data_IF_471558670798
#
_entry.id   IF_471558670798
#
_cell.length_a   1.000
_cell.length_b   1.000
_cell.length_c   1.000
_cell.angle_alpha   90.00
_cell.angle_beta   90.00
_cell.angle_gamma   90.00
#
_symmetry.space_group_name_H-M   'P 1'
#
loop_
_entity.id
_entity.type
_entity.pdbx_description
1 polymer ?
#
# COMPACT_ATOMS: atom_id res chain seq x y z
N UNK A 1 -14.93 9.64 8.85
CA UNK A 1 -14.34 8.88 7.41
C UNK A 1 -12.79 8.74 8.08
N UNK A 2 -12.89 6.87 7.87
CA UNK A 2 -11.27 6.64 8.33
C UNK A 2 -9.97 7.24 7.46
N UNK A 3 -10.53 6.78 6.14
CA UNK A 3 -9.44 7.24 5.64
C UNK A 3 -8.50 8.39 5.69
N UNK A 4 -9.17 9.47 6.15
CA UNK A 4 -8.11 10.81 6.60
C UNK A 4 -8.63 10.78 8.02
N UNK A 5 -8.55 10.17 8.61
CA UNK A 5 -8.42 10.13 9.92
C UNK A 5 -7.00 9.70 10.82
N UNK A 6 -6.56 10.67 11.36
CA UNK A 6 -5.29 10.28 11.66
C UNK A 6 -5.35 9.82 13.49
N UNK A 7 -6.44 9.93 13.99
CA UNK A 7 -6.16 8.88 14.95
C UNK A 7 -6.24 7.22 15.41
N UNK A 8 -6.31 7.07 14.50
CA UNK A 8 -5.57 5.68 13.96
C UNK A 8 -4.19 5.71 14.46
N UNK A 9 -3.64 6.51 13.77
CA UNK A 9 -1.97 6.52 14.62
C UNK A 9 -1.82 6.55 15.90
N UNK A 10 -0.52 6.40 16.47
CA UNK A 10 -0.36 6.72 17.75
C UNK A 10 0.30 7.58 18.30
N UNK A 11 0.65 8.58 17.45
CA UNK A 11 0.68 10.13 17.59
C UNK A 11 0.05 10.96 16.87
N UNK A 12 -1.03 10.86 16.08
CA UNK A 12 -2.74 11.40 15.59
C UNK A 12 -1.59 12.08 14.17
N UNK A 13 -0.93 11.68 13.47
CA UNK A 13 -0.12 12.64 12.46
C UNK A 13 -0.39 11.71 10.97
N UNK A 14 -0.61 10.80 11.19
CA UNK A 14 -0.86 9.46 9.87
C UNK A 14 -2.49 9.47 9.46
N UNK A 15 -2.54 8.89 8.29
CA UNK A 15 -3.85 8.38 8.40
C UNK A 15 -3.69 7.06 7.11
N UNK A 16 -4.25 7.11 6.67
CA UNK A 16 -4.67 5.90 5.21
C UNK A 16 -3.85 6.90 4.04
N UNK A 17 -4.78 8.37 3.66
CA UNK A 17 -4.18 9.13 2.87
C UNK A 17 -2.65 9.67 2.61
N UNK A 18 -2.04 9.39 3.67
CA UNK A 18 -0.85 9.80 4.23
C UNK A 18 0.11 9.19 3.44
N UNK A 19 0.00 8.15 3.14
CA UNK A 19 1.01 7.14 2.35
C UNK A 19 0.20 6.53 0.98
N UNK A 20 -1.15 6.55 1.49
CA UNK A 20 -2.47 6.19 0.11
C UNK A 20 -2.74 7.09 -0.20
N UNK A 21 -1.98 8.57 -0.82
CA UNK A 21 -2.56 9.78 -1.10
C UNK A 21 -3.14 9.33 -2.59
N UNK A 22 -4.59 9.67 -2.75
CA UNK A 22 -5.23 9.75 -3.66
C UNK A 22 -5.28 10.74 -5.40
N UNK A 23 -4.41 11.86 -4.89
CA UNK A 23 -3.54 13.09 -5.85
C UNK A 23 -2.88 11.84 -6.66
N UNK A 24 -1.89 10.95 -5.88
CA UNK A 24 -0.43 10.22 -6.06
C UNK A 24 -1.20 8.79 -6.60
N UNK A 25 -2.50 8.31 -7.04
CA UNK A 25 -2.83 6.86 -7.08
C UNK A 25 -2.97 6.14 -6.19
N UNK A 26 -2.72 6.62 -5.00
CA UNK A 26 -2.73 5.89 -3.95
C UNK A 26 -1.36 5.25 -3.37
N UNK A 27 -0.67 5.98 -3.85
CA UNK A 27 1.15 5.62 -3.40
C UNK A 27 1.85 6.86 -3.19
N UNK A 28 3.18 7.09 -2.12
CA UNK A 28 3.76 7.77 -1.64
C UNK A 28 4.72 8.23 -2.82
N UNK A 29 5.37 7.39 -3.98
CA UNK A 29 6.20 7.59 -5.48
C UNK A 29 8.15 7.58 -4.33
N UNK A 30 7.88 7.68 -2.74
CA UNK A 30 9.03 7.28 -2.45
C UNK A 30 9.89 5.59 -2.83
N UNK A 31 10.98 5.98 -2.81
CA UNK A 31 11.84 4.55 -2.53
C UNK A 31 11.58 3.95 -1.95
N UNK A 32 11.11 4.63 -0.12
CA UNK A 32 10.50 3.69 0.72
C UNK A 32 9.48 4.76 1.50
N UNK A 33 8.14 4.10 2.29
CA UNK A 33 7.37 4.81 2.90
C UNK A 33 7.93 5.19 4.04
N UNK A 34 7.67 6.66 4.66
CA UNK A 34 7.52 7.11 5.85
C UNK A 34 7.12 6.32 6.86
N UNK A 35 7.58 5.87 7.95
CA UNK A 35 6.57 5.96 9.22
C UNK A 35 6.55 7.07 9.86
N UNK A 36 5.57 6.71 11.19
CA UNK A 36 5.25 7.58 12.19
C UNK A 36 6.21 8.32 12.77
N UNK A 37 7.49 7.81 12.93
CA UNK A 37 8.85 8.57 13.42
C UNK A 37 9.17 9.45 12.39
N UNK A 38 8.81 9.27 11.10
CA UNK A 38 9.50 9.83 10.18
C UNK A 38 11.09 9.27 9.65
N UNK A 39 11.06 8.17 9.83
CA UNK A 39 12.05 6.94 9.32
C UNK A 39 11.53 6.16 7.92
N UNK A 40 12.75 6.19 7.18
CA UNK A 40 12.10 5.56 5.94
C UNK A 40 12.04 3.95 6.55
N UNK A 41 10.71 3.30 5.80
CA UNK A 41 10.73 1.79 6.19
C UNK A 41 12.14 0.84 5.84
N UNK A 42 12.35 -0.01 5.99
CA UNK A 42 13.61 -1.52 5.49
C UNK A 42 13.15 -1.75 4.06
N UNK A 43 11.80 -1.39 3.32
CA UNK A 43 11.51 -2.52 2.52
C UNK A 43 10.15 -1.61 1.52
N UNK A 44 10.87 -1.81 0.29
CA UNK A 44 9.73 -1.25 -1.02
C UNK A 44 8.87 -2.11 -1.55
N UNK A 45 7.34 -1.30 -1.27
CA UNK A 45 6.23 -2.96 -1.08
C UNK A 45 6.31 -3.26 -2.38
N UNK A 46 6.60 -2.71 -3.58
CA UNK A 46 6.53 -2.97 -5.29
C UNK A 46 7.51 -3.33 -5.68
N UNK A 47 8.90 -3.40 -4.99
CA UNK A 47 10.27 -4.36 -5.19
C UNK A 47 10.69 -5.04 -4.68
N UNK A 48 10.20 -5.25 -3.58
CA UNK A 48 10.99 -6.03 -2.72
C UNK A 48 9.95 -7.82 -2.91
N UNK A 49 10.11 -8.92 -3.15
CA UNK A 49 9.33 -10.09 -2.78
C UNK A 49 9.41 -10.72 -1.31
N UNK A 50 8.40 -11.23 -0.78
CA UNK A 50 6.73 -11.89 -1.33
C UNK A 50 6.44 -10.56 -0.76
N UNK A 51 5.36 -10.39 -1.39
CA UNK A 51 4.50 -9.51 -1.18
C UNK A 51 3.14 -9.37 0.15
N UNK A 52 2.21 -8.70 0.46
CA UNK A 52 1.78 -8.61 1.37
C UNK A 52 2.74 -8.53 3.39
N UNK A 53 1.58 -8.31 3.90
CA UNK A 53 2.23 -8.19 5.11
C UNK A 53 2.80 -9.18 5.86
N UNK A 54 2.27 -10.57 5.34
CA UNK A 54 2.73 -12.13 5.87
C UNK A 54 3.54 -12.33 4.69
N UNK A 55 4.17 -12.23 3.48
CA UNK A 55 4.44 -12.34 2.48
C UNK A 55 4.06 -13.60 2.08
N UNK A 56 2.81 -13.56 1.89
CA UNK A 56 1.73 -14.61 1.35
C UNK A 56 1.93 -15.18 -0.20
N UNK A 57 2.49 -13.87 -1.00
CA UNK A 57 2.25 -13.69 -2.25
C UNK A 57 3.81 -13.59 -3.22
N UNK A 58 3.82 -14.04 -3.89
CA UNK A 58 5.14 -14.45 -4.29
C UNK A 58 5.83 -13.09 -5.72
N UNK A 59 4.90 -13.03 -6.45
CA UNK A 59 4.90 -12.11 -7.46
C UNK A 59 3.91 -11.17 -7.29
N UNK A 60 4.26 -9.53 -8.21
CA UNK A 60 3.77 -8.44 -7.81
C UNK A 60 2.34 -8.30 -8.56
N UNK A 61 2.37 -9.17 -9.68
CA UNK A 61 1.48 -9.79 -10.55
C UNK A 61 0.20 -10.31 -9.70
N UNK A 62 0.46 -11.31 -8.92
CA UNK A 62 -0.78 -12.18 -8.11
C UNK A 62 -1.11 -10.90 -6.94
N UNK A 63 -0.03 -10.18 -6.42
CA UNK A 63 -0.41 -9.45 -5.61
C UNK A 63 -1.42 -7.89 -5.85
N UNK A 64 -1.24 -7.78 -7.16
CA UNK A 64 -2.19 -6.64 -7.92
C UNK A 64 -3.67 -7.61 -8.29
N UNK A 65 -3.35 -8.33 -8.70
CA UNK A 65 -5.03 -9.14 -9.01
C UNK A 65 -5.67 -9.49 -7.79
N UNK A 66 -5.07 -9.54 -6.72
CA UNK A 66 -6.21 -10.27 -5.95
C UNK A 66 -6.35 -8.50 -4.85
N UNK A 67 -5.58 -7.61 -4.75
CA UNK A 67 -6.04 -6.10 -4.17
C UNK A 67 -7.06 -5.57 -5.32
N UNK A 68 -6.69 -5.88 -6.51
CA UNK A 68 -7.87 -5.43 -7.42
C UNK A 68 -9.65 -5.72 -7.35
N UNK A 69 -9.63 -7.40 -7.13
CA UNK A 69 -10.79 -8.30 -6.80
C UNK A 69 -11.28 -7.66 -5.31
N UNK A 70 -10.09 -7.72 -4.13
CA UNK A 70 -10.49 -7.05 -2.86
C UNK A 70 -10.80 -5.53 -2.46
N UNK A 71 -10.12 -5.25 -3.17
CA UNK A 71 -10.23 -3.85 -2.80
C UNK A 71 -11.13 -2.89 -3.83
N UNK A 72 -11.20 -3.03 -4.55
CA UNK A 72 -12.06 -2.44 -5.70
C UNK A 72 -12.94 -3.19 -6.55
N UNK A 73 -12.96 -4.84 -6.30
CA UNK A 73 -14.11 -5.61 -6.59
C UNK A 73 -14.17 -5.80 -8.11
N UNK A 74 -13.01 -5.74 -8.72
CA UNK A 74 -12.63 -5.65 -10.40
C UNK A 74 -12.01 -7.00 -10.23
N UNK A 75 -12.07 -7.62 -11.42
CA UNK A 75 -11.56 -9.10 -11.83
C UNK A 75 -10.61 -8.84 -12.97
N UNK A 76 -9.33 -8.55 -12.47
CA UNK A 76 -7.96 -8.59 -13.57
C UNK A 76 -7.59 -9.97 -13.99
N UNK A 77 -7.07 -10.27 -15.69
CA UNK A 77 -6.68 -11.27 -15.78
C UNK A 77 -4.78 -10.76 -15.70
N UNK A 78 -4.29 -12.03 -16.05
CA UNK A 78 -2.53 -11.97 -15.73
C UNK A 78 -2.00 -10.82 -16.97
N UNK A 79 -3.09 -11.17 -18.11
CA UNK A 79 -3.05 -9.97 -19.09
C UNK A 79 -3.45 -8.30 -19.47
N UNK A 80 -4.03 -7.92 -18.43
CA UNK A 80 -4.21 -6.96 -17.56
C UNK A 80 -3.30 -6.10 -16.83
N UNK A 81 -1.95 -7.04 -16.12
CA UNK A 81 -1.20 -6.27 -15.44
C UNK A 81 -0.07 -6.36 -15.84
#
# INVERSE_FOLDING_TARGET
MLYFDNRSSKNEIISCNSCHNLDTYGVDNLPFSLGDTKELGGRNFEKTYPYFHDGSVATLEDAVVIMSKLQVNQELSQEDT
#
